data_IF_544478266472
#
_entry.id   IF_544478266472
#
_cell.length_a   1.000
_cell.length_b   1.000
_cell.length_c   1.000
_cell.angle_alpha   90.00
_cell.angle_beta   90.00
_cell.angle_gamma   90.00
#
_symmetry.space_group_name_H-M   'P 1'
#
loop_
_entity.id
_entity.type
_entity.pdbx_description
1 polymer ?
#
# COMPACT_ATOMS: atom_id res chain seq x y z
N UNK A 1 48.86 -10.15 -8.48
CA UNK A 1 48.63 -9.39 -6.45
C UNK A 1 47.41 -9.12 -6.73
N UNK A 2 46.96 -10.19 -6.16
CA UNK A 2 45.28 -10.04 -5.61
C UNK A 2 45.01 -8.56 -5.12
N UNK A 3 43.97 -7.98 -5.20
CA UNK A 3 43.62 -6.80 -4.71
C UNK A 3 42.74 -6.89 -3.33
N UNK A 4 43.53 -6.30 -2.43
CA UNK A 4 43.09 -5.93 -0.73
C UNK A 4 42.21 -5.69 -0.66
N UNK A 5 40.75 -6.59 -0.44
CA UNK A 5 39.44 -6.28 -0.10
C UNK A 5 39.50 -5.79 1.23
N UNK A 6 38.35 -4.65 1.54
CA UNK A 6 38.23 -4.00 2.95
C UNK A 6 37.77 -4.61 3.79
N UNK A 7 38.11 -3.91 4.97
CA UNK A 7 37.52 -4.79 6.17
C UNK A 7 35.90 -4.76 6.51
N UNK A 8 35.29 -3.38 5.77
CA UNK A 8 33.79 -3.76 5.60
C UNK A 8 32.97 -4.81 4.78
N UNK A 9 33.81 -5.22 3.54
CA UNK A 9 33.13 -6.22 3.03
C UNK A 9 33.42 -7.67 3.39
N UNK A 10 34.76 -7.78 4.23
CA UNK A 10 35.03 -8.69 5.01
C UNK A 10 33.90 -9.14 5.70
N UNK A 11 33.35 -8.18 6.83
CA UNK A 11 32.11 -8.46 8.12
C UNK A 11 30.83 -8.20 7.43
N UNK A 12 30.22 -7.89 6.45
CA UNK A 12 29.18 -8.34 5.64
C UNK A 12 29.13 -9.65 5.03
N UNK A 13 30.46 -10.55 4.80
CA UNK A 13 30.51 -11.69 4.52
C UNK A 13 29.88 -12.56 5.34
N UNK A 14 30.49 -12.32 6.32
CA UNK A 14 30.70 -13.34 7.57
C UNK A 14 29.22 -13.34 8.34
N UNK A 15 28.51 -12.27 7.97
CA UNK A 15 26.97 -12.21 8.63
C UNK A 15 26.28 -12.55 8.00
N UNK A 16 26.55 -13.43 6.58
CA UNK A 16 25.73 -14.29 5.56
C UNK A 16 26.06 -15.39 5.46
N UNK A 17 26.94 -16.29 5.78
CA UNK A 17 26.90 -17.32 5.77
C UNK A 17 25.60 -18.55 6.64
N UNK A 18 24.54 -18.60 5.88
CA UNK A 18 23.58 -19.33 6.58
C UNK A 18 23.48 -21.21 6.16
N UNK A 19 24.97 -21.21 5.63
CA UNK A 19 25.19 -22.53 5.21
C UNK A 19 25.58 -23.61 6.75
N UNK A 20 25.50 -22.98 8.17
CA UNK A 20 25.64 -23.45 9.13
C UNK A 20 25.18 -23.20 10.08
N UNK A 21 23.88 -22.64 9.83
CA UNK A 21 22.46 -22.35 11.04
C UNK A 21 21.67 -22.79 11.39
N UNK A 22 21.51 -24.11 12.37
CA UNK A 22 20.50 -25.15 12.87
C UNK A 22 19.20 -24.22 13.31
N UNK A 23 19.03 -22.89 13.68
CA UNK A 23 17.67 -22.38 14.17
C UNK A 23 17.57 -21.59 12.64
N UNK A 24 16.00 -22.47 13.00
CA UNK A 24 14.91 -22.50 11.91
C UNK A 24 14.73 -20.39 11.56
N UNK A 25 14.09 -19.97 12.86
CA UNK A 25 13.86 -19.07 13.17
C UNK A 25 15.11 -17.92 12.15
N UNK A 26 15.96 -17.94 12.90
CA UNK A 26 17.06 -16.97 12.21
C UNK A 26 17.45 -17.54 10.97
N UNK A 27 17.12 -18.65 10.64
CA UNK A 27 17.21 -18.94 8.75
C UNK A 27 16.58 -17.93 8.09
N UNK A 28 15.16 -18.29 8.67
CA UNK A 28 13.83 -17.98 8.16
C UNK A 28 13.86 -15.78 7.78
N UNK A 29 14.45 -15.53 8.96
CA UNK A 29 14.91 -14.31 9.56
C UNK A 29 16.09 -13.63 7.85
N UNK A 30 17.06 -14.65 7.82
CA UNK A 30 18.28 -13.86 7.33
C UNK A 30 17.76 -14.41 5.67
N UNK A 31 16.73 -15.36 5.41
CA UNK A 31 16.25 -15.33 4.30
C UNK A 31 15.38 -14.52 3.72
N UNK A 32 14.45 -13.62 4.47
CA UNK A 32 13.15 -12.73 4.20
C UNK A 32 13.95 -11.44 4.32
N UNK A 33 15.36 -11.09 4.95
CA UNK A 33 16.22 -10.01 4.65
C UNK A 33 16.44 -10.37 3.16
N UNK A 34 17.37 -11.34 2.65
CA UNK A 34 17.60 -11.52 1.43
C UNK A 34 16.65 -11.69 0.25
N UNK A 35 15.46 -11.87 0.65
CA UNK A 35 14.45 -12.14 -0.21
C UNK A 35 13.81 -10.60 -0.66
N UNK A 36 13.87 -9.50 0.44
CA UNK A 36 13.84 -8.30 0.34
C UNK A 36 14.93 -7.46 0.04
N UNK A 37 16.22 -7.80 -0.09
CA UNK A 37 17.22 -7.06 -0.91
C UNK A 37 17.44 -7.96 -2.37
N UNK A 38 16.78 -8.84 -2.95
CA UNK A 38 17.10 -9.55 -4.43
C UNK A 38 15.73 -8.97 -4.85
N UNK A 39 14.80 -8.43 -4.36
CA UNK A 39 13.77 -7.63 -5.06
C UNK A 39 13.87 -6.55 -5.70
N UNK A 40 14.93 -6.08 -6.97
CA UNK A 40 14.81 -5.54 -7.43
C UNK A 40 13.61 -5.59 -8.23
N UNK A 41 12.49 -5.49 -8.62
CA UNK A 41 10.85 -5.40 -9.59
C UNK A 41 11.03 -6.89 -10.15
N UNK A 42 11.50 -7.87 -9.79
CA UNK A 42 11.86 -9.30 -11.18
C UNK A 42 10.91 -10.39 -10.27
N UNK A 43 10.39 -9.96 -9.35
CA UNK A 43 8.98 -11.33 -9.03
C UNK A 43 7.92 -11.75 -9.97
N UNK A 44 8.24 -11.29 -11.64
CA UNK A 44 7.33 -11.21 -12.24
C UNK A 44 7.10 -12.74 -12.72
N UNK A 45 7.76 -14.11 -12.68
CA UNK A 45 7.09 -15.38 -13.02
C UNK A 45 7.11 -16.12 -11.89
N UNK A 46 7.83 -15.35 -10.45
CA UNK A 46 7.14 -16.35 -9.06
C UNK A 46 5.58 -15.68 -8.88
N UNK A 47 5.60 -14.04 -9.21
CA UNK A 47 3.85 -13.79 -9.35
C UNK A 47 2.62 -14.16 -10.31
N UNK A 48 3.04 -14.67 -11.24
CA UNK A 48 2.34 -14.87 -12.26
C UNK A 48 1.57 -16.85 -12.04
N UNK A 49 2.65 -17.15 -11.52
CA UNK A 49 2.30 -18.78 -10.86
C UNK A 49 1.31 -19.15 -9.36
N UNK A 50 1.85 -17.71 -8.64
CA UNK A 50 0.94 -17.57 -7.38
C UNK A 50 -0.67 -16.77 -7.73
N UNK A 51 -0.55 -15.99 -8.78
CA UNK A 51 -1.97 -15.42 -9.29
C UNK A 51 -2.74 -16.89 -10.24
N UNK A 52 -2.21 -17.58 -11.13
CA UNK A 52 -2.86 -18.48 -11.69
C UNK A 52 -3.38 -19.69 -10.77
N UNK A 53 -2.73 -19.59 -9.58
CA UNK A 53 -2.97 -21.46 -8.42
C UNK A 53 -4.33 -20.08 -7.68
N UNK A 54 -4.60 -19.08 -7.28
CA UNK A 54 -5.36 -18.45 -6.20
C UNK A 54 -6.89 -18.47 -7.40
N UNK A 55 -6.95 -17.78 -8.83
CA UNK A 55 -7.53 -18.13 -9.84
C UNK A 55 -8.29 -19.42 -9.74
N UNK A 56 -7.69 -20.78 -9.55
CA UNK A 56 -7.72 -21.73 -9.60
C UNK A 56 -8.68 -22.15 -8.81
N UNK A 57 -8.42 -21.41 -7.68
CA UNK A 57 -9.26 -22.08 -6.35
C UNK A 57 -10.22 -21.12 -6.27
N UNK A 58 -10.51 -19.67 -5.93
CA UNK A 58 -11.36 -19.13 -6.16
C UNK A 58 -12.57 -19.53 -7.28
N UNK A 59 -12.31 -20.26 -8.64
CA UNK A 59 -13.58 -20.52 -9.65
C UNK A 59 -13.95 -21.83 -9.19
N UNK A 60 -13.42 -22.55 -7.76
CA UNK A 60 -14.08 -23.59 -7.27
C UNK A 60 -15.08 -23.36 -5.83
N UNK A 61 -15.30 -21.88 -5.68
CA UNK A 61 -16.08 -21.28 -4.73
C UNK A 61 -17.38 -20.21 -4.69
N UNK A 62 -16.90 -19.60 -5.91
CA UNK A 62 -17.67 -18.58 -6.23
C UNK A 62 -19.86 -18.65 -6.40
N UNK A 63 -20.25 -19.47 -6.03
CA UNK A 63 -21.59 -19.81 -6.07
C UNK A 63 -22.79 -18.92 -5.31
N UNK A 64 -22.07 -17.83 -4.60
CA UNK A 64 -23.12 -17.24 -3.22
C UNK A 64 -23.10 -15.58 -3.82
N UNK A 65 -22.09 -15.11 -4.55
CA UNK A 65 -21.45 -13.48 -4.81
C UNK A 65 -22.66 -12.88 -5.54
N UNK A 66 -23.59 -12.22 -4.76
CA UNK A 66 -23.90 -11.26 -6.00
C UNK A 66 -23.06 -9.67 -5.23
N UNK A 67 -22.45 -9.73 -6.15
CA UNK A 67 -21.84 -8.49 -6.57
C UNK A 67 -22.45 -7.87 -8.01
N UNK A 68 -22.68 -6.82 -8.18
CA UNK A 68 -22.83 -6.55 -9.49
C UNK A 68 -20.85 -6.17 -10.21
N UNK A 69 -20.69 -7.33 -10.69
CA UNK A 69 -19.66 -6.85 -11.46
C UNK A 69 -19.74 -5.84 -12.19
N UNK A 70 -19.67 -4.84 -12.48
CA UNK A 70 -19.55 -3.93 -13.61
C UNK A 70 -18.39 -4.05 -14.39
N UNK A 71 -18.50 -5.61 -15.20
CA UNK A 71 -17.49 -5.32 -16.32
C UNK A 71 -17.75 -4.29 -17.05
N UNK A 72 -16.24 -4.16 -17.92
CA UNK A 72 -16.49 -3.20 -19.03
C UNK A 72 -17.58 -3.30 -20.01
N UNK A 73 -18.15 -2.86 -20.57
CA UNK A 73 -19.44 -2.93 -21.28
C UNK A 73 -18.51 -3.35 -22.78
N UNK A 74 -18.77 -4.72 -23.19
CA UNK A 74 -17.72 -4.39 -24.63
C UNK A 74 -18.68 -3.82 -25.44
N UNK A 75 -17.41 -2.53 -26.06
CA UNK A 75 -18.05 -1.29 -27.19
C UNK A 75 -18.35 -2.57 -28.42
N UNK A 76 -19.31 -1.85 -29.34
CA UNK A 76 -19.98 -2.47 -30.20
C UNK A 76 -18.84 -2.86 -31.73
N UNK A 77 -17.49 -1.65 -31.38
CA UNK A 77 -16.63 -1.52 -31.89
C UNK A 77 -15.39 -2.57 -31.66
N UNK A 78 -15.55 -3.21 -30.91
CA UNK A 78 -14.22 -4.20 -30.84
C UNK A 78 -14.19 -5.80 -31.65
N UNK A 79 -15.21 -6.26 -32.23
CA UNK A 79 -15.41 -7.04 -32.60
C UNK A 79 -14.11 -7.42 -33.64
N UNK A 80 -13.43 -6.41 -33.78
CA UNK A 80 -12.48 -6.52 -35.04
C UNK A 80 -11.12 -6.27 -34.35
N UNK A 81 -10.41 -5.90 -32.98
CA UNK A 81 -9.51 -5.83 -32.36
C UNK A 81 -9.93 -6.99 -31.03
N UNK A 82 -8.60 -7.79 -31.26
CA UNK A 82 -8.87 -8.83 -30.41
C UNK A 82 -8.56 -7.72 -28.93
N UNK A 83 -9.18 -8.06 -27.81
CA UNK A 83 -9.02 -7.55 -26.42
C UNK A 83 -7.89 -7.54 -25.77
N UNK A 84 -6.91 -7.33 -26.51
CA UNK A 84 -5.62 -6.16 -25.57
C UNK A 84 -6.45 -5.64 -24.22
N UNK A 85 -6.06 -6.67 -23.42
CA UNK A 85 -6.62 -5.80 -21.71
C UNK A 85 -5.53 -4.54 -21.74
N UNK A 86 -5.87 -3.28 -21.91
CA UNK A 86 -4.77 -2.08 -21.25
C UNK A 86 -4.03 -2.35 -20.23
N UNK A 87 -3.43 -2.92 -20.05
CA UNK A 87 -2.19 -3.45 -18.84
C UNK A 87 -1.62 -2.08 -19.07
N UNK A 88 -2.13 -1.01 -17.82
CA UNK A 88 -1.50 0.37 -17.87
C UNK A 88 0.01 -0.32 -17.59
N UNK A 89 1.25 -0.04 -17.85
CA UNK A 89 2.23 -0.03 -17.24
C UNK A 89 2.16 0.24 -16.15
N UNK A 90 2.84 -0.89 -14.94
CA UNK A 90 3.02 -0.77 -13.72
C UNK A 90 4.24 0.20 -13.93
N UNK A 91 3.89 1.37 -12.24
CA UNK A 91 5.10 1.68 -12.22
C UNK A 91 6.20 1.46 -11.45
N UNK A 92 7.60 1.70 -11.28
CA UNK A 92 8.70 0.57 -11.35
C UNK A 92 9.41 2.22 -9.98
N UNK A 93 8.86 3.07 -9.79
CA UNK A 93 9.23 3.73 -8.69
C UNK A 93 7.63 4.82 -8.31
N UNK A 94 7.81 5.28 -6.94
CA UNK A 94 7.15 6.09 -6.16
C UNK A 94 6.98 7.53 -7.68
N UNK A 95 8.11 8.22 -7.62
CA UNK A 95 8.07 8.76 -9.13
C UNK A 95 7.68 8.62 -10.14
N UNK A 96 7.69 7.38 -10.49
CA UNK A 96 7.13 7.06 -12.28
C UNK A 96 5.32 6.55 -11.60
N UNK A 97 5.20 6.43 -10.03
CA UNK A 97 3.64 6.50 -10.14
C UNK A 97 2.88 7.75 -10.00
N UNK A 98 3.62 8.38 -9.61
CA UNK A 98 3.65 10.48 -9.54
C UNK A 98 3.07 10.69 -10.78
N UNK A 99 4.20 10.35 -11.40
CA UNK A 99 3.97 10.57 -13.34
C UNK A 99 2.86 10.39 -14.10
N UNK A 100 2.57 9.17 -13.91
CA UNK A 100 0.88 8.63 -14.11
C UNK A 100 0.06 8.64 -13.66
N UNK A 101 0.04 8.79 -12.15
CA UNK A 101 -0.96 10.19 -11.89
C UNK A 101 -1.47 11.29 -12.44
N UNK A 102 -0.65 12.01 -12.50
CA UNK A 102 -0.36 13.29 -13.30
C UNK A 102 -1.48 12.97 -14.57
N UNK A 103 -0.55 12.34 -15.25
CA UNK A 103 -1.48 12.08 -16.72
C UNK A 103 -2.65 11.88 -16.72
N UNK A 104 -2.93 11.20 -15.76
CA UNK A 104 -4.61 10.10 -16.02
C UNK A 104 -5.03 11.49 -15.27
N UNK A 105 -4.98 11.73 -13.79
CA UNK A 105 -5.54 13.16 -13.83
C UNK A 105 -5.85 14.02 -14.49
N UNK A 106 -4.92 14.33 -16.14
CA UNK A 106 -5.39 15.47 -16.79
C UNK A 106 -6.37 14.65 -18.17
N UNK A 107 -5.79 13.49 -18.38
CA UNK A 107 -6.79 13.05 -19.16
C UNK A 107 -7.99 13.07 -18.79
N UNK A 108 -8.59 12.38 -17.65
CA UNK A 108 -9.73 12.03 -17.08
C UNK A 108 -10.73 13.69 -16.68
N UNK A 109 -9.57 14.46 -16.04
CA UNK A 109 -10.36 15.73 -16.84
C UNK A 109 -10.96 16.06 -17.80
N UNK A 110 -9.76 16.12 -18.70
CA UNK A 110 -10.33 16.43 -20.20
C UNK A 110 -11.53 15.78 -21.06
N UNK A 111 -12.23 14.39 -20.48
CA UNK A 111 -12.99 13.99 -20.80
C UNK A 111 -14.41 13.97 -19.85
N UNK A 112 -14.02 14.25 -18.90
CA UNK A 112 -14.93 14.93 -17.84
C UNK A 112 -15.57 16.73 -18.66
N UNK A 113 -15.01 17.38 -18.92
CA UNK A 113 -15.43 18.33 -19.78
C UNK A 113 -16.13 18.18 -20.77
N UNK A 114 -15.67 17.39 -21.30
CA UNK A 114 -16.16 16.40 -22.85
C UNK A 114 -17.50 15.89 -23.05
N UNK A 115 -17.92 16.25 -21.40
CA UNK A 115 -19.38 15.46 -20.87
C UNK A 115 -19.21 13.89 -21.57
N UNK A 116 -17.86 12.95 -21.65
CA UNK A 116 -17.67 11.71 -22.05
C UNK A 116 -16.53 11.20 -20.54
N UNK A 117 -17.44 10.79 -19.64
CA UNK A 117 -16.73 10.59 -18.36
C UNK A 117 -16.75 9.05 -18.58
N UNK A 118 -15.35 7.87 -18.75
CA UNK A 118 -15.33 6.94 -18.62
C UNK A 118 -15.63 5.94 -17.50
N UNK A 119 -16.23 4.77 -17.19
CA UNK A 119 -16.43 3.82 -15.90
C UNK A 119 -14.88 3.51 -15.69
N UNK A 120 -14.10 3.17 -16.87
CA UNK A 120 -12.84 2.60 -16.35
C UNK A 120 -11.72 3.84 -15.22
N UNK A 121 -12.40 4.81 -15.58
CA UNK A 121 -11.53 5.75 -15.07
C UNK A 121 -12.23 5.76 -13.62
N UNK A 122 -12.89 5.29 -13.26
CA UNK A 122 -13.40 5.54 -12.07
C UNK A 122 -12.58 4.40 -11.00
N UNK A 123 -12.38 3.39 -11.45
CA UNK A 123 -11.85 2.35 -10.75
C UNK A 123 -9.77 2.59 -10.90
N UNK A 124 -9.56 3.58 -11.70
CA UNK A 124 -7.80 4.19 -11.94
C UNK A 124 -8.10 4.94 -10.95
N UNK A 125 -9.08 6.08 -11.15
CA UNK A 125 -9.04 7.05 -9.66
C UNK A 125 -8.95 6.63 -8.44
N UNK A 126 -9.86 5.95 -7.85
CA UNK A 126 -9.92 5.45 -6.61
C UNK A 126 -8.74 5.01 -6.29
N UNK A 127 -7.72 4.17 -7.11
CA UNK A 127 -6.20 3.98 -6.88
C UNK A 127 -5.25 5.49 -6.68
N UNK A 128 -5.84 6.26 -7.88
CA UNK A 128 -4.90 7.47 -7.59
C UNK A 128 -5.07 7.92 -6.23
N UNK A 129 -6.26 8.19 -5.76
CA UNK A 129 -6.62 8.81 -4.97
C UNK A 129 -5.51 8.34 -3.16
N UNK A 130 -5.58 7.06 -3.67
CA UNK A 130 -4.59 6.59 -2.29
C UNK A 130 -3.28 6.72 -2.61
N UNK A 131 -2.50 6.87 -3.48
CA UNK A 131 -1.35 7.07 -4.06
C UNK A 131 -0.77 9.18 -4.12
N UNK A 132 -2.59 9.60 -4.16
CA UNK A 132 -2.45 11.15 -3.90
C UNK A 132 -2.48 11.14 -2.33
N UNK A 133 -3.25 10.74 -1.39
CA UNK A 133 -3.38 10.57 -0.05
C UNK A 133 -1.35 10.82 0.72
N UNK A 134 -1.09 9.81 0.08
CA UNK A 134 0.38 9.75 0.77
C UNK A 134 1.28 11.01 0.06
N UNK A 135 1.43 11.25 -1.29
CA UNK A 135 2.03 12.55 -1.55
C UNK A 135 1.45 13.69 -0.98
N UNK A 136 0.67 13.88 -0.39
CA UNK A 136 -0.55 14.66 -0.03
C UNK A 136 0.00 15.00 2.03
N UNK A 137 0.55 13.79 2.25
CA UNK A 137 0.21 13.53 3.52
C UNK A 137 1.93 13.80 3.56
N UNK A 138 2.70 13.58 3.20
CA UNK A 138 4.18 13.43 3.03
C UNK A 138 4.69 14.97 2.70
N UNK A 139 3.70 15.87 1.72
CA UNK A 139 4.26 16.89 1.79
C UNK A 139 3.94 17.95 2.63
N UNK A 140 2.95 17.54 3.70
CA UNK A 140 2.45 18.26 5.08
C UNK A 140 3.51 17.87 5.83
N UNK A 141 3.86 17.05 6.11
CA UNK A 141 4.93 16.36 6.88
C UNK A 141 6.40 17.05 6.19
N UNK A 142 6.83 17.56 5.62
CA UNK A 142 7.73 18.40 4.92
C UNK A 142 8.96 17.39 4.27
N UNK A 143 8.34 16.16 3.75
CA UNK A 143 9.38 14.61 3.30
C UNK A 143 9.32 14.80 1.82
N UNK A 144 10.76 14.59 1.42
CA UNK A 144 11.10 14.14 0.25
C UNK A 144 10.57 13.18 -0.24
N UNK A 145 9.78 12.91 -1.70
CA UNK A 145 9.24 11.66 -2.15
C UNK A 145 10.33 10.98 -2.36
N UNK A 146 11.44 11.25 -2.40
CA UNK A 146 12.40 10.86 -3.64
C UNK A 146 13.24 9.94 -2.14
N UNK A 147 13.36 10.31 -0.98
CA UNK A 147 13.94 9.62 0.03
C UNK A 147 13.52 8.54 0.59
N UNK A 148 11.99 8.76 0.17
CA UNK A 148 10.89 7.32 0.98
C UNK A 148 10.84 5.81 -0.03
N UNK A 149 12.01 5.84 -1.46
CA UNK A 149 12.10 5.30 -2.22
C UNK A 149 13.10 4.55 -1.53
N UNK A 150 13.72 4.59 -0.87
CA UNK A 150 14.91 3.88 -0.08
C UNK A 150 14.46 3.01 1.05
N UNK A 151 14.25 1.42 0.78
CA UNK A 151 14.03 0.01 1.93
C UNK A 151 14.32 0.42 3.13
N UNK A 152 16.04 1.25 3.48
CA UNK A 152 16.32 1.08 4.74
C UNK A 152 16.43 2.60 5.33
N UNK A 153 15.71 3.32 4.60
CA UNK A 153 15.34 4.88 5.12
C UNK A 153 14.39 4.94 6.19
N UNK A 154 14.97 5.01 7.26
CA UNK A 154 14.38 5.72 9.27
C UNK A 154 13.56 6.72 8.75
N UNK A 155 12.40 6.96 9.40
CA UNK A 155 11.66 7.73 9.71
C UNK A 155 12.09 8.87 10.85
N UNK A 156 11.65 10.08 10.33
CA UNK A 156 12.06 11.46 10.96
C UNK A 156 11.63 11.57 11.94
N UNK A 157 10.57 10.85 12.69
CA UNK A 157 10.03 10.86 13.59
C UNK A 157 10.87 9.82 14.82
N UNK A 158 11.37 9.05 14.16
CA UNK A 158 12.56 8.13 14.92
C UNK A 158 13.54 9.31 15.81
N UNK A 159 13.33 8.89 17.42
CA UNK A 159 14.14 9.82 18.27
C UNK A 159 13.30 11.61 17.76
N UNK A 160 12.05 11.87 17.65
CA UNK A 160 11.58 12.94 17.25
C UNK A 160 11.13 13.47 19.12
N UNK A 161 11.80 14.13 19.33
CA UNK A 161 11.13 14.83 20.69
C UNK A 161 10.20 15.65 20.56
N UNK A 162 8.72 15.22 21.23
CA UNK A 162 7.78 15.53 21.70
C UNK A 162 7.76 17.12 22.38
N UNK A 163 8.46 17.42 22.97
CA UNK A 163 8.82 19.01 23.90
C UNK A 163 9.13 20.25 22.93
N UNK A 164 9.72 19.59 21.47
CA UNK A 164 10.80 20.54 20.54
C UNK A 164 9.69 20.82 19.71
N UNK A 165 8.88 20.45 19.75
CA UNK A 165 7.19 20.55 18.78
C UNK A 165 7.94 22.47 18.56
N UNK A 166 8.26 22.99 17.87
CA UNK A 166 8.47 24.48 17.00
C UNK A 166 6.88 25.00 16.81
N UNK A 167 6.34 26.04 17.31
CA UNK A 167 5.24 26.77 16.79
C UNK A 167 4.84 26.68 15.57
N UNK A 168 5.96 26.24 14.51
CA UNK A 168 5.57 26.93 13.02
C UNK A 168 5.20 26.04 12.50
N UNK A 169 5.94 24.62 12.51
CA UNK A 169 5.31 23.21 12.07
C UNK A 169 3.50 22.50 12.27
N UNK A 170 2.44 23.37 11.60
CA UNK A 170 1.31 22.82 12.05
C UNK A 170 0.76 21.16 11.29
N UNK A 171 1.19 20.37 11.66
CA UNK A 171 1.42 19.03 12.06
C UNK A 171 -0.24 18.64 11.78
N UNK A 172 -1.21 18.08 11.04
CA UNK A 172 -2.58 17.57 11.84
C UNK A 172 -2.48 16.50 12.88
N UNK A 173 -3.37 16.85 13.79
CA UNK A 173 -3.44 16.48 15.05
C UNK A 173 -3.14 14.55 14.79
N UNK A 174 -3.75 13.76 13.68
CA UNK A 174 -4.43 12.43 13.52
C UNK A 174 -2.70 12.13 12.37
N UNK A 175 -1.28 13.18 12.37
CA UNK A 175 -0.55 12.64 11.81
C UNK A 175 0.54 13.18 12.37
N UNK A 176 0.47 13.78 14.13
CA UNK A 176 1.75 13.87 14.62
C UNK A 176 1.84 12.23 15.24
N UNK A 177 3.20 12.44 15.97
CA UNK A 177 4.47 11.06 16.01
C UNK A 177 3.46 10.73 17.19
N UNK A 178 2.91 9.54 17.25
CA UNK A 178 2.90 8.32 18.13
C UNK A 178 4.73 7.98 19.06
N UNK A 179 4.65 8.20 20.26
CA UNK A 179 5.25 7.34 21.56
C UNK A 179 6.38 5.53 20.78
N UNK A 180 5.42 5.24 20.07
CA UNK A 180 5.99 4.11 19.15
C UNK A 180 7.08 4.22 17.89
N UNK A 181 6.37 5.26 17.46
CA UNK A 181 7.32 6.02 16.19
C UNK A 181 8.60 6.29 16.74
N UNK A 182 8.26 7.36 17.74
CA UNK A 182 9.58 7.74 18.26
C UNK A 182 10.51 7.08 18.79
N UNK A 183 10.14 6.33 19.52
CA UNK A 183 11.04 4.75 20.10
C UNK A 183 11.63 3.72 18.89
N UNK A 184 10.97 3.38 17.64
CA UNK A 184 10.85 2.60 17.42
C UNK A 184 11.30 2.54 16.36
N UNK A 185 12.79 2.60 15.49
CA UNK A 185 13.24 2.69 14.09
C UNK A 185 12.42 2.02 13.12
N UNK A 186 11.60 2.58 11.96
CA UNK A 186 10.72 2.33 10.87
C UNK A 186 10.54 3.03 10.13
N UNK A 187 10.21 2.43 9.12
CA UNK A 187 10.06 3.01 7.31
C UNK A 187 9.31 4.38 7.30
N UNK A 188 9.20 5.60 6.97
CA UNK A 188 8.68 6.89 6.91
C UNK A 188 6.83 6.28 6.26
N UNK A 189 7.00 5.42 5.22
CA UNK A 189 6.31 4.95 4.43
C UNK A 189 4.77 4.76 5.32
N UNK A 190 4.93 4.08 6.77
CA UNK A 190 3.72 3.84 7.79
C UNK A 190 3.33 5.39 8.27
N UNK A 191 3.57 6.42 8.05
CA UNK A 191 3.74 7.22 9.15
C UNK A 191 2.46 8.26 8.17
N UNK A 192 2.45 7.92 6.64
CA UNK A 192 0.87 8.10 6.47
C UNK A 192 -0.35 8.20 6.03
N UNK A 193 -0.05 6.89 7.56
CA UNK A 193 -1.65 6.71 7.81
C UNK A 193 -1.76 7.77 8.83
N UNK A 194 -3.11 8.26 8.62
CA UNK A 194 -3.87 9.36 9.37
C UNK A 194 -4.71 8.75 10.91
N UNK A 195 -3.74 7.47 11.36
CA UNK A 195 -4.38 6.19 12.28
C UNK A 195 -3.48 5.98 12.96
N UNK A 196 -3.15 6.91 14.27
CA UNK A 196 -2.03 6.66 15.59
C UNK A 196 -2.07 4.95 15.50
N UNK A 197 -3.31 3.82 15.68
CA UNK A 197 -3.21 3.03 16.52
C UNK A 197 -2.78 1.84 15.44
N UNK A 198 -3.09 1.98 14.16
CA UNK A 198 -2.76 2.19 13.00
C UNK A 198 -0.83 1.94 12.42
N UNK A 199 -0.32 2.99 12.84
CA UNK A 199 0.95 3.06 12.74
C UNK A 199 1.96 2.39 13.68
N UNK A 200 1.33 2.29 14.39
CA UNK A 200 1.49 1.70 15.87
C UNK A 200 1.56 -0.26 15.47
N UNK A 201 0.52 -0.49 15.64
CA UNK A 201 0.67 -1.95 14.98
C UNK A 201 1.68 -2.32 13.93
N UNK A 202 1.55 -1.56 13.02
CA UNK A 202 2.57 -1.86 11.51
C UNK A 202 3.98 -1.86 12.10
N UNK A 203 4.50 -0.90 13.00
CA UNK A 203 5.88 -0.56 13.52
C UNK A 203 6.00 -1.88 14.47
N UNK A 204 5.09 -2.15 15.37
CA UNK A 204 5.14 -3.14 16.03
C UNK A 204 5.34 -4.82 15.95
N UNK A 205 4.66 -4.34 14.07
CA UNK A 205 4.97 -6.15 13.80
C UNK A 205 6.49 -5.99 13.30
N UNK A 206 6.74 -5.22 13.32
CA UNK A 206 8.44 -5.20 12.17
C UNK A 206 8.35 -6.09 10.92
N UNK A 207 9.27 -7.21 11.06
CA UNK A 207 9.55 -8.04 10.03
C UNK A 207 8.63 -9.35 10.33
N UNK A 208 7.10 -9.47 10.51
CA UNK A 208 6.39 -9.84 10.86
C UNK A 208 5.57 -9.96 9.62
N UNK A 209 5.60 -9.02 8.77
CA UNK A 209 4.68 -9.05 7.68
C UNK A 209 5.24 -8.75 6.34
N UNK A 210 4.51 -8.79 5.39
CA UNK A 210 5.19 -8.78 4.03
C UNK A 210 4.50 -7.37 3.23
N UNK A 211 5.33 -6.11 3.75
CA UNK A 211 4.61 -4.86 3.50
C UNK A 211 4.37 -4.63 2.27
N UNK A 212 4.89 -5.08 1.07
CA UNK A 212 5.16 -5.02 -0.34
C UNK A 212 3.68 -5.68 -0.73
N UNK A 213 3.29 -6.35 0.08
CA UNK A 213 2.07 -7.20 -0.20
C UNK A 213 0.47 -6.83 0.56
N UNK A 214 0.92 -5.64 1.79
CA UNK A 214 0.15 -4.71 2.25
C UNK A 214 0.06 -3.66 1.14
N UNK A 215 1.08 -3.19 0.54
CA UNK A 215 1.13 -2.03 -0.47
C UNK A 215 0.60 -2.47 -1.60
N UNK A 216 0.12 -3.86 -2.28
CA UNK A 216 -0.28 -3.91 -3.04
C UNK A 216 -1.89 -4.48 -2.84
N UNK A 217 -2.18 -4.93 -1.85
CA UNK A 217 -3.57 -5.09 -1.30
C UNK A 217 -4.37 -3.92 -1.09
N UNK A 218 -3.83 -2.56 -0.85
CA UNK A 218 -4.26 -1.51 -0.49
C UNK A 218 -4.42 -0.49 -1.76
N UNK A 219 -3.41 -0.99 -2.74
CA UNK A 219 -3.18 0.24 -3.94
C UNK A 219 -4.17 -1.03 -5.18
N UNK A 220 -3.50 -2.15 -5.30
CA UNK A 220 -3.90 -3.23 -6.36
C UNK A 220 -4.66 -4.08 -6.12
N UNK A 221 -5.73 -4.27 -5.46
CA UNK A 221 -6.49 -5.78 -5.39
C UNK A 221 -6.94 -6.06 -6.67
N UNK A 222 -5.91 -7.12 -6.83
CA UNK A 222 -5.88 -7.83 -8.47
C UNK A 222 -7.38 -8.60 -8.49
N UNK A 223 -7.79 -8.40 -7.91
CA UNK A 223 -9.82 -8.70 -7.63
C UNK A 223 -10.74 -7.78 -8.08
N UNK A 224 -10.62 -6.99 -8.44
CA UNK A 224 -11.39 -5.54 -8.89
C UNK A 224 -11.66 -5.41 -7.68
N UNK A 225 -11.72 -5.22 -6.00
CA UNK A 225 -12.18 -4.45 -5.06
C UNK A 225 -11.34 -3.54 -4.58
N UNK A 226 -10.82 -2.36 -4.51
CA UNK A 226 -10.08 -1.60 -3.95
C UNK A 226 -10.00 -1.48 -2.22
N UNK A 227 -8.59 -2.17 -1.80
CA UNK A 227 -8.45 -1.89 -0.27
C UNK A 227 -8.97 -1.03 0.19
N UNK A 228 -8.31 -0.28 -0.07
CA UNK A 228 -8.22 1.48 0.98
C UNK A 228 -9.01 2.42 -0.13
N UNK A 229 -9.71 3.34 0.23
CA UNK A 229 -10.77 4.56 -0.84
C UNK A 229 -10.24 5.75 0.30
N UNK A 230 -10.07 6.82 -0.48
CA UNK A 230 -9.58 7.97 -0.07
C UNK A 230 -10.80 9.29 -0.72
N UNK A 231 -11.79 9.72 0.00
CA UNK A 231 -12.69 10.63 -0.37
C UNK A 231 -12.62 11.84 -0.54
N UNK A 232 -11.65 12.47 0.43
CA UNK A 232 -11.39 13.93 1.02
C UNK A 232 -10.40 13.91 1.78
N UNK A 233 -9.93 14.96 1.94
CA UNK A 233 -8.09 15.55 2.74
C UNK A 233 -7.95 14.30 3.62
N UNK A 234 -6.53 13.79 2.82
CA UNK A 234 -6.34 12.61 3.86
C UNK A 234 -5.40 12.70 5.07
N UNK A 235 -5.32 13.63 5.89
CA UNK A 235 -5.33 13.86 7.24
C UNK A 235 -6.23 14.17 8.01
N UNK A 236 -7.72 13.55 7.56
CA UNK A 236 -8.71 13.12 8.44
C UNK A 236 -8.93 11.53 7.90
N UNK A 237 -9.19 11.08 9.42
CA UNK A 237 -10.08 9.48 9.54
C UNK A 237 -11.18 9.22 8.87
N UNK A 238 -12.25 10.11 8.89
CA UNK A 238 -13.15 10.43 8.18
C UNK A 238 -12.95 10.07 6.21
N UNK A 239 -12.08 10.53 5.65
CA UNK A 239 -11.99 10.87 4.59
C UNK A 239 -11.50 8.94 3.96
N UNK A 240 -11.25 7.82 4.93
CA UNK A 240 -10.71 7.07 4.70
C UNK A 240 -11.92 5.43 4.56
N UNK A 241 -11.94 4.89 3.56
CA UNK A 241 -12.62 3.71 3.80
C UNK A 241 -11.72 2.19 3.65
N UNK A 242 -12.07 1.63 4.43
CA UNK A 242 -11.45 -0.22 3.93
C UNK A 242 -11.96 -0.82 3.34
N UNK A 243 -11.99 -1.40 2.57
CA UNK A 243 -13.15 -3.09 1.90
C UNK A 243 -13.43 -3.90 2.59
N UNK A 244 -14.09 -4.81 2.64
CA UNK A 244 -14.09 -6.24 3.49
C UNK A 244 -13.09 -6.93 3.32
N UNK A 245 -12.98 -7.23 2.27
CA UNK A 245 -11.31 -8.30 2.06
C UNK A 245 -10.36 -7.65 2.38
N UNK A 246 -10.13 -6.36 2.58
CA UNK A 246 -8.65 -5.77 3.25
C UNK A 246 -9.20 -6.41 4.49
N UNK A 247 -10.34 -5.58 5.37
CA UNK A 247 -10.95 -6.18 6.59
C UNK A 247 -10.06 -7.62 7.14
N UNK A 248 -10.72 -8.57 6.25
CA UNK A 248 -10.57 -10.01 6.30
C UNK A 248 -9.12 -10.19 6.36
N UNK A 249 -7.75 -9.72 5.31
CA UNK A 249 -7.07 -9.92 5.62
C UNK A 249 -5.62 -9.52 6.28
N UNK A 250 -5.92 -8.11 6.51
CA UNK A 250 -5.49 -6.99 7.39
C UNK A 250 -5.84 -6.63 8.78
N UNK A 251 -7.01 -7.22 9.27
CA UNK A 251 -7.67 -6.89 10.68
C UNK A 251 -6.65 -6.82 11.51
N UNK A 252 -5.20 -7.32 11.75
CA UNK A 252 -4.83 -6.78 12.42
C UNK A 252 -3.82 -5.69 12.65
N UNK A 253 -4.28 -5.07 11.54
CA UNK A 253 -3.51 -3.55 11.02
C UNK A 253 -4.63 -2.57 11.65
N UNK A 254 -5.36 -2.73 11.80
CA UNK A 254 -6.96 -2.21 12.15
C UNK A 254 -7.02 -2.13 13.73
N UNK A 255 -6.46 -2.99 14.03
CA UNK A 255 -7.49 -3.27 15.56
C UNK A 255 -6.81 -1.74 16.20
N UNK A 256 -8.23 -1.89 17.19
CA UNK A 256 -8.08 -0.26 18.13
C UNK A 256 -8.21 0.61 16.83
N UNK A 257 -8.66 0.65 15.43
CA UNK A 257 -9.09 1.99 14.72
C UNK A 257 -10.15 2.20 14.54
N UNK A 258 -11.14 2.34 15.58
CA UNK A 258 -12.52 2.86 15.30
C UNK A 258 -13.03 3.41 14.73
N UNK A 259 -12.69 4.43 14.53
CA UNK A 259 -12.65 5.57 13.63
C UNK A 259 -12.59 5.24 12.28
N UNK A 260 -11.97 4.33 12.21
CA UNK A 260 -11.86 3.80 11.00
C UNK A 260 -13.19 2.61 9.96
N UNK A 261 -13.33 1.88 11.12
CA UNK A 261 -14.52 1.09 10.64
C UNK A 261 -15.82 2.46 10.60
N UNK A 262 -16.04 3.19 11.66
CA UNK A 262 -16.87 4.21 11.67
C UNK A 262 -17.40 4.62 9.95
N UNK A 263 -15.75 5.21 9.70
CA UNK A 263 -15.67 6.18 8.28
C UNK A 263 -16.01 4.98 7.62
N UNK A 264 -15.66 3.81 7.32
CA UNK A 264 -15.87 3.30 6.14
C UNK A 264 -17.44 2.58 6.01
N UNK A 265 -18.09 2.16 7.45
CA UNK A 265 -19.55 2.43 7.45
C UNK A 265 -20.53 3.03 6.94
N UNK A 266 -19.98 4.41 7.14
CA UNK A 266 -20.40 5.50 6.63
C UNK A 266 -20.39 5.62 5.20
N UNK A 267 -19.00 5.26 4.58
CA UNK A 267 -19.08 5.95 2.81
C UNK A 267 -20.14 4.77 2.13
N UNK A 268 -19.86 3.63 3.11
CA UNK A 268 -20.46 1.95 2.41
C UNK A 268 -22.00 1.96 2.67
N UNK A 269 -22.65 2.47 3.20
CA UNK A 269 -23.90 3.26 3.68
C UNK A 269 -24.75 4.18 2.32
N UNK A 270 -24.02 4.87 2.27
CA UNK A 270 -24.00 5.83 1.05
C UNK A 270 -23.57 5.20 -0.37
N UNK A 271 -22.96 4.03 -0.20
CA UNK A 271 -23.94 2.91 -1.77
C UNK A 271 -24.20 2.18 -1.59
N UNK A 272 -25.33 2.34 -0.27
CA UNK A 272 -26.13 1.19 -0.54
C UNK A 272 -25.49 -0.02 0.15
N UNK A 273 -24.31 -0.26 0.55
CA UNK A 273 -23.33 -1.29 1.00
C UNK A 273 -23.81 -2.38 2.56
N UNK A 274 -23.90 -3.21 2.76
CA UNK A 274 -23.76 -4.00 3.88
C UNK A 274 -22.79 -3.13 4.93
N UNK A 275 -22.68 -2.90 6.34
CA UNK A 275 -22.07 -2.79 7.21
C UNK A 275 -20.87 -3.68 7.37
N UNK A 276 -19.59 -3.58 7.61
CA UNK A 276 -18.26 -4.34 7.70
C UNK A 276 -18.95 -5.32 9.15
N UNK A 277 -18.41 -6.61 9.23
CA UNK A 277 -18.47 -7.13 10.39
C UNK A 277 -16.71 -6.78 11.17
N UNK A 278 -17.41 -6.34 12.49
CA UNK A 278 -16.76 -5.96 13.02
C UNK A 278 -15.92 -7.25 14.42
N UNK A 279 -16.58 -8.50 13.96
CA UNK A 279 -15.52 -9.46 14.89
C UNK A 279 -14.73 -10.13 14.37
N UNK A 280 -14.11 -9.62 13.40
CA UNK A 280 -12.74 -9.61 12.99
C UNK A 280 -12.19 -8.41 13.40
N UNK A 281 -12.37 -7.61 14.46
CA UNK A 281 -11.28 -6.51 14.50
C UNK A 281 -11.56 -6.57 16.05
#
# INVERSE_FOLDING_TARGET
>A
MLPLMSPQERVSRLNENWAGITDAALRKKLQNRINQRALPLSGARKRDKKRALIAQQQAKSNDKRHYALILPRPDPDSANQGTRKLLLPRPTSLSGAVAMMMSFHAAAYERYYAADPCLDHLLTLSKMNVLRAFVDIMGVLGWDIHAIEDNETVSPFTGWNLQQQDKETSIPLNLLPTTTQCSVPHHPWFDCFPFPQMRDNLITAGEGFDDCELCEDMMDPTNGDIGIMVWGDPWLPQSWEVSELFVQKWAWVMKGCQELLVSSNYWRARRGLDELDVSTL
#
